data_IF_464305364537
#
_entry.id   IF_464305364537
#
_cell.length_a   1.000
_cell.length_b   1.000
_cell.length_c   1.000
_cell.angle_alpha   90.00
_cell.angle_beta   90.00
_cell.angle_gamma   90.00
#
_symmetry.space_group_name_H-M   'P 1'
#
loop_
_entity.id
_entity.type
_entity.pdbx_description
1 polymer ?
#
# COMPACT_ATOMS: atom_id res chain seq x y z
N UNK A 1 6.91 9.32 14.55
CA UNK A 1 7.03 8.28 15.19
C UNK A 1 8.51 8.00 14.50
N UNK A 2 9.25 7.91 15.16
CA UNK A 2 10.80 7.84 15.09
C UNK A 2 11.07 5.80 14.77
N UNK A 3 11.29 5.26 14.24
CA UNK A 3 11.00 3.53 14.44
C UNK A 3 12.93 3.69 14.68
N UNK A 4 12.75 2.50 15.71
CA UNK A 4 14.27 2.49 16.06
C UNK A 4 14.15 0.83 15.93
N UNK A 5 15.25 0.67 15.14
CA UNK A 5 15.68 -0.69 14.81
C UNK A 5 16.64 -1.73 15.45
N UNK A 6 16.30 -2.75 16.38
CA UNK A 6 16.79 -3.78 16.77
C UNK A 6 17.44 -4.89 16.32
N UNK A 7 18.92 -4.15 16.28
CA UNK A 7 19.98 -4.96 15.26
C UNK A 7 20.63 -5.95 15.43
N UNK A 8 20.94 -5.56 17.53
CA UNK A 8 21.94 -6.30 18.29
C UNK A 8 21.56 -6.81 19.60
N UNK A 9 21.88 -7.24 21.09
CA UNK A 9 21.40 -7.58 22.24
C UNK A 9 22.05 -6.19 22.93
N UNK A 10 22.90 -5.58 22.45
CA UNK A 10 23.17 -4.39 23.32
C UNK A 10 22.17 -3.66 22.77
N UNK A 11 21.49 -3.18 21.54
CA UNK A 11 20.63 -2.22 21.25
C UNK A 11 19.63 -2.49 21.68
N UNK A 12 18.86 -3.73 21.93
CA UNK A 12 17.62 -4.10 22.75
C UNK A 12 18.13 -3.75 24.13
N UNK A 13 19.07 -3.54 24.72
CA UNK A 13 19.21 -3.30 25.97
C UNK A 13 19.37 -1.94 25.96
N UNK A 14 19.76 -0.96 25.29
CA UNK A 14 20.10 0.51 25.55
C UNK A 14 18.17 0.85 24.99
N UNK A 15 17.05 0.46 24.16
CA UNK A 15 15.55 0.47 24.18
C UNK A 15 15.16 0.44 25.24
N UNK A 16 15.48 -1.01 26.09
CA UNK A 16 15.01 -1.40 27.65
C UNK A 16 15.04 -0.40 28.43
N UNK A 17 16.32 0.44 28.17
CA UNK A 17 16.37 1.76 28.83
C UNK A 17 15.49 2.77 29.26
N UNK A 18 15.61 2.89 27.65
CA UNK A 18 14.87 4.09 27.17
C UNK A 18 12.85 4.31 27.69
N UNK A 19 12.95 2.93 27.26
CA UNK A 19 11.03 2.47 27.91
C UNK A 19 11.23 2.34 29.04
N UNK A 20 12.26 2.23 30.29
CA UNK A 20 12.05 2.06 31.58
C UNK A 20 12.02 3.20 32.24
N UNK A 21 13.08 4.20 31.62
CA UNK A 21 12.92 5.97 32.01
C UNK A 21 11.20 6.39 31.22
N UNK A 22 10.95 6.23 29.84
CA UNK A 22 9.79 7.01 29.45
C UNK A 22 8.49 6.84 30.61
N UNK A 23 8.56 5.13 30.74
CA UNK A 23 7.72 4.25 31.90
C UNK A 23 7.46 5.31 33.48
N UNK A 24 8.50 5.78 33.78
CA UNK A 24 8.73 6.16 34.94
C UNK A 24 8.69 7.75 35.20
N UNK A 25 8.84 8.24 33.78
CA UNK A 25 7.87 9.81 33.80
C UNK A 25 6.50 10.14 33.27
N UNK A 26 5.77 8.53 32.64
CA UNK A 26 5.00 9.05 31.66
C UNK A 26 2.88 8.08 32.54
N UNK A 27 4.22 6.78 33.04
CA UNK A 27 3.00 5.70 33.59
C UNK A 27 2.09 4.86 32.53
N UNK A 28 2.20 5.70 31.44
CA UNK A 28 1.81 4.85 30.29
C UNK A 28 2.70 4.70 28.89
N UNK A 29 2.27 4.19 28.28
CA UNK A 29 3.31 3.68 27.23
C UNK A 29 2.71 3.36 25.94
N UNK A 30 2.31 3.84 24.78
CA UNK A 30 2.33 2.51 23.45
C UNK A 30 3.20 2.44 22.53
N UNK A 31 3.77 1.09 22.64
CA UNK A 31 4.77 0.40 21.86
C UNK A 31 4.07 -0.45 20.69
N UNK A 32 4.79 0.06 19.57
CA UNK A 32 4.77 -1.39 18.64
C UNK A 32 5.55 -1.83 18.33
N UNK A 33 5.71 -3.03 18.31
CA UNK A 33 6.82 -4.29 17.67
C UNK A 33 6.76 -4.88 16.62
N UNK A 34 7.46 -4.89 15.58
CA UNK A 34 7.48 -5.69 14.41
C UNK A 34 8.71 -5.97 14.00
N UNK A 35 8.65 -7.44 13.70
CA UNK A 35 9.69 -8.20 13.20
C UNK A 35 9.83 -8.33 12.05
N UNK A 36 10.82 -8.32 11.46
CA UNK A 36 11.85 -8.65 10.31
C UNK A 36 12.31 -7.24 9.86
N UNK A 37 13.21 -7.31 9.13
CA UNK A 37 14.12 -6.40 8.33
C UNK A 37 13.44 -5.65 7.38
N UNK A 38 13.54 -4.01 7.38
CA UNK A 38 12.95 -3.35 6.84
C UNK A 38 13.66 -3.70 5.02
N UNK A 39 13.23 -4.99 4.60
CA UNK A 39 13.31 -5.00 3.13
C UNK A 39 12.64 -5.11 2.67
N UNK A 40 11.05 -4.90 2.76
CA UNK A 40 10.35 -4.92 1.63
C UNK A 40 10.37 -3.89 0.87
N UNK A 41 10.60 -3.60 -0.15
CA UNK A 41 10.00 -2.18 -0.77
C UNK A 41 8.89 -1.59 -0.49
N UNK A 42 8.64 -0.92 0.12
CA UNK A 42 6.97 -0.02 0.44
C UNK A 42 6.36 -0.02 -1.01
N UNK A 43 5.33 -1.34 -0.92
CA UNK A 43 4.75 -1.71 -1.93
C UNK A 43 3.51 -0.25 -2.12
N UNK A 44 3.55 0.74 -1.49
CA UNK A 44 2.89 1.64 -1.84
C UNK A 44 3.74 2.43 -3.04
N UNK A 45 5.14 2.80 -1.98
CA UNK A 45 6.42 2.85 -3.16
C UNK A 45 6.32 2.42 -4.33
N UNK A 46 6.13 1.47 -4.87
CA UNK A 46 5.81 0.61 -5.63
C UNK A 46 4.73 1.30 -6.53
N UNK A 47 3.41 1.05 -5.81
CA UNK A 47 2.85 1.24 -6.95
C UNK A 47 2.69 3.40 -7.25
N UNK A 48 3.36 3.50 -6.57
CA UNK A 48 3.49 5.39 -6.92
C UNK A 48 4.96 5.58 -7.97
N UNK A 49 5.63 4.55 -8.08
CA UNK A 49 6.71 4.92 -9.02
C UNK A 49 5.68 3.84 -10.53
N UNK A 50 5.18 2.80 -10.64
CA UNK A 50 4.03 2.49 -11.49
C UNK A 50 3.05 3.30 -11.94
N UNK A 51 2.60 4.17 -11.15
CA UNK A 51 1.63 5.45 -11.69
C UNK A 51 2.02 5.90 -12.85
N UNK A 52 3.37 6.73 -11.72
CA UNK A 52 4.17 7.34 -12.67
C UNK A 52 4.75 7.41 -14.17
N UNK A 53 4.99 5.97 -14.17
CA UNK A 53 5.65 5.23 -15.43
C UNK A 53 4.09 5.33 -16.51
N UNK A 54 3.05 4.65 -15.95
CA UNK A 54 2.31 4.63 -17.24
C UNK A 54 1.98 5.50 -17.68
N UNK A 55 1.58 6.64 -16.78
CA UNK A 55 1.13 7.84 -17.25
C UNK A 55 2.27 8.16 -18.53
N UNK A 56 3.82 8.55 -18.03
CA UNK A 56 4.73 8.79 -18.79
C UNK A 56 4.70 8.30 -20.13
N UNK A 57 4.18 6.44 -20.06
CA UNK A 57 4.32 5.43 -21.05
C UNK A 57 2.66 6.06 -22.16
N UNK A 58 1.78 5.84 -21.33
CA UNK A 58 0.46 5.70 -22.01
C UNK A 58 0.20 6.89 -23.07
N UNK A 59 0.30 8.57 -22.02
CA UNK A 59 0.47 9.89 -21.72
C UNK A 59 -1.16 10.11 -22.44
N UNK A 60 -2.33 8.82 -21.66
CA UNK A 60 -3.62 9.27 -22.02
C UNK A 60 -3.94 9.77 -20.47
N UNK A 61 -3.07 10.06 -19.26
CA UNK A 61 -3.92 10.63 -18.18
C UNK A 61 -2.21 10.94 -17.58
N UNK A 62 -2.94 11.89 -16.25
CA UNK A 62 -2.03 12.39 -14.96
C UNK A 62 -1.63 10.64 -14.41
N UNK A 63 -0.84 10.73 -13.53
CA UNK A 63 -0.27 9.79 -12.52
C UNK A 63 -1.31 9.71 -11.63
N UNK A 64 -1.80 10.72 -10.94
CA UNK A 64 -3.02 10.44 -9.86
C UNK A 64 -4.56 9.82 -10.93
N UNK A 65 -4.51 10.76 -12.16
CA UNK A 65 -5.89 9.89 -12.91
C UNK A 65 -5.71 8.38 -12.81
N UNK A 66 -4.11 7.98 -13.52
CA UNK A 66 -4.17 6.43 -13.52
C UNK A 66 -4.33 5.87 -11.88
N UNK A 67 -3.85 6.52 -10.63
CA UNK A 67 -3.59 5.87 -9.73
C UNK A 67 -5.56 6.45 -9.29
N UNK A 68 -6.15 6.28 -9.46
CA UNK A 68 -7.77 6.42 -8.95
C UNK A 68 -8.51 5.42 -9.87
N UNK A 69 -7.66 5.54 -10.87
CA UNK A 69 -8.24 4.10 -12.19
C UNK A 69 -7.70 2.75 -11.64
N UNK A 70 -6.57 2.32 -11.51
CA UNK A 70 -5.92 1.14 -10.94
C UNK A 70 -6.80 0.94 -9.33
N UNK A 71 -7.20 1.94 -8.33
CA UNK A 71 -8.04 2.13 -7.32
C UNK A 71 -9.16 1.08 -7.74
N UNK A 72 -9.89 1.79 -9.04
CA UNK A 72 -11.12 1.36 -9.16
C UNK A 72 -11.31 -0.01 -9.90
N UNK A 73 -10.27 -0.55 -10.58
CA UNK A 73 -9.80 -1.50 -11.36
C UNK A 73 -9.70 -2.85 -10.85
N UNK A 74 -8.49 -2.46 -9.67
CA UNK A 74 -8.10 -3.72 -9.15
C UNK A 74 -8.32 -3.43 -7.77
N UNK A 75 -7.96 -2.50 -7.17
CA UNK A 75 -8.28 -2.46 -5.75
C UNK A 75 -9.50 -2.89 -5.20
N UNK A 76 -10.47 -2.49 -5.52
CA UNK A 76 -12.03 -2.16 -5.15
C UNK A 76 -12.34 -3.79 -5.41
N UNK A 77 -12.06 -4.42 -6.34
CA UNK A 77 -12.39 -6.27 -6.49
C UNK A 77 -12.08 -6.75 -5.08
N UNK A 78 -10.65 -6.33 -5.19
CA UNK A 78 -9.94 -7.07 -3.95
C UNK A 78 -11.06 -7.08 -2.80
N UNK A 79 -10.39 -5.43 -2.03
CA UNK A 79 -11.43 -5.38 -0.72
C UNK A 79 -13.14 -6.01 -0.82
N UNK A 80 -13.84 -5.75 -1.96
CA UNK A 80 -15.16 -6.62 -1.90
C UNK A 80 -15.25 -7.87 -2.27
N UNK A 81 -14.20 -8.54 -2.16
CA UNK A 81 -14.05 -9.87 -1.92
C UNK A 81 -13.90 -10.68 -1.01
N UNK A 82 -13.55 -9.61 0.34
CA UNK A 82 -13.15 -9.77 1.47
C UNK A 82 -12.71 -9.18 2.63
N UNK A 83 -14.06 -8.45 2.49
CA UNK A 83 -14.19 -7.25 2.97
C UNK A 83 -15.46 -6.99 3.10
N UNK A 84 -16.71 -7.75 4.24
CA UNK A 84 -17.95 -6.85 3.91
C UNK A 84 -18.68 -5.93 4.03
N UNK A 85 -17.83 -5.53 4.98
CA UNK A 85 -18.32 -3.99 4.99
C UNK A 85 -17.90 -2.89 4.39
N UNK A 86 -16.90 -2.93 3.76
CA UNK A 86 -16.76 -2.42 2.60
C UNK A 86 -17.32 -2.70 1.11
N UNK A 87 -17.74 -4.12 1.08
CA UNK A 87 -18.49 -4.48 0.06
C UNK A 87 -20.04 -4.18 0.02
N UNK A 88 -20.72 -4.60 1.74
CA UNK A 88 -21.78 -3.62 1.67
C UNK A 88 -21.88 -1.94 1.36
N UNK A 89 -20.96 -1.25 1.86
CA UNK A 89 -20.79 0.43 1.53
C UNK A 89 -20.77 0.89 -0.02
N UNK A 90 -19.86 0.16 -0.70
CA UNK A 90 -19.40 -0.06 -1.56
C UNK A 90 -20.95 -0.84 -2.85
N UNK A 91 -21.52 -1.55 -2.60
CA UNK A 91 -22.21 -2.00 -3.63
C UNK A 91 -24.00 -1.11 -3.24
N UNK A 92 -23.83 -1.02 -2.17
CA UNK A 92 -24.87 0.12 -1.85
C UNK A 92 -25.21 2.11 -2.03
N UNK A 93 -23.95 2.42 -2.48
CA UNK A 93 -23.81 3.39 -2.46
C UNK A 93 -23.21 3.86 -3.75
N UNK A 94 -22.28 3.37 -4.20
CA UNK A 94 -21.21 3.21 -5.65
C UNK A 94 -21.91 2.65 -7.02
N UNK A 95 -21.97 1.40 -6.81
CA UNK A 95 -21.79 0.01 -7.87
C UNK A 95 -23.15 0.36 -8.54
N UNK A 96 -24.50 0.54 -8.00
CA UNK A 96 -25.60 0.53 -8.93
C UNK A 96 -25.90 1.75 -8.98
N UNK A 97 -25.41 3.01 -8.27
CA UNK A 97 -25.76 4.78 -8.75
C UNK A 97 -24.88 5.43 -9.35
N UNK A 98 -23.46 4.88 -9.63
CA UNK A 98 -22.79 6.58 -10.40
C UNK A 98 -21.95 5.63 -11.74
N UNK A 99 -22.16 6.36 -12.64
CA UNK A 99 -21.35 6.17 -13.96
C UNK A 99 -19.73 5.52 -13.31
N UNK A 100 -19.29 5.15 -14.69
CA UNK A 100 -17.68 4.79 -14.25
C UNK A 100 -16.95 5.89 -14.55
N UNK A 101 -16.75 7.02 -15.04
CA UNK A 101 -16.08 8.30 -14.64
C UNK A 101 -16.39 8.68 -12.77
N UNK A 102 -17.51 8.73 -12.57
CA UNK A 102 -18.03 9.03 -11.43
C UNK A 102 -17.40 8.21 -10.31
N UNK A 103 -17.28 7.14 -10.80
CA UNK A 103 -16.87 6.17 -9.96
C UNK A 103 -15.09 6.56 -9.77
N UNK A 104 -14.55 6.52 -10.49
CA UNK A 104 -13.27 7.13 -10.71
C UNK A 104 -12.99 8.36 -9.96
N UNK A 105 -13.69 9.01 -10.44
CA UNK A 105 -13.38 10.51 -9.84
C UNK A 105 -13.56 10.05 -7.73
N UNK A 106 -14.45 9.40 -7.48
CA UNK A 106 -14.66 8.87 -5.88
C UNK A 106 -13.47 8.07 -5.61
N UNK A 107 -13.24 7.49 -6.77
CA UNK A 107 -11.72 6.97 -5.51
C UNK A 107 -10.58 8.06 -5.44
N UNK A 108 -10.62 9.14 -5.36
CA UNK A 108 -10.00 10.12 -5.05
C UNK A 108 -10.20 10.21 -3.34
N UNK A 109 -11.19 10.02 -2.88
CA UNK A 109 -11.87 10.31 -1.69
C UNK A 109 -12.07 8.67 -0.96
N UNK A 110 -11.68 7.62 -1.38
CA UNK A 110 -12.16 6.48 -0.91
C UNK A 110 -10.27 6.11 -0.83
N UNK A 111 -10.00 5.47 0.45
CA UNK A 111 -8.41 4.99 1.42
C UNK A 111 -8.43 3.48 0.83
N UNK A 112 -9.09 3.42 -0.32
CA UNK A 112 -8.57 1.67 -0.60
C UNK A 112 -7.65 0.87 -0.66
N UNK A 113 -6.00 1.82 -1.58
CA UNK A 113 -5.45 1.11 -0.85
C UNK A 113 -4.66 1.21 0.68
N UNK A 114 -5.53 2.28 1.31
CA UNK A 114 -4.79 2.20 2.81
C UNK A 114 -5.60 1.32 3.41
N UNK A 115 -6.57 0.55 2.67
CA UNK A 115 -7.41 -1.12 3.69
C UNK A 115 -7.16 -1.79 3.81
N UNK A 116 -5.39 -1.84 2.41
CA UNK A 116 -5.25 -3.02 2.24
C UNK A 116 -4.41 -3.74 2.84
N UNK A 117 -4.52 -4.99 3.16
CA UNK A 117 -3.01 -5.43 3.70
C UNK A 117 -2.39 -5.77 2.64
N UNK A 118 -1.35 -5.99 3.15
CA UNK A 118 0.20 -6.41 2.43
C UNK A 118 0.02 -7.46 1.40
N UNK A 119 -0.60 -8.70 1.95
CA UNK A 119 -1.27 -9.62 0.89
C UNK A 119 -2.38 -9.21 -0.47
N UNK A 120 -2.92 -8.27 0.23
CA UNK A 120 -3.97 -7.73 -0.54
C UNK A 120 -3.35 -6.93 -1.82
N UNK A 121 -2.16 -5.79 -0.96
CA UNK A 121 -1.77 -5.06 -1.58
C UNK A 121 -0.12 -5.70 -3.01
N UNK A 122 0.06 -7.02 -2.80
CA UNK A 122 0.95 -7.75 -3.47
C UNK A 122 -0.40 -7.66 -4.49
N UNK A 123 -1.11 -8.43 -4.11
CA UNK A 123 -2.28 -8.95 -5.24
C UNK A 123 -2.71 -7.60 -6.48
N UNK A 124 -2.75 -6.70 -5.82
CA UNK A 124 -3.19 -5.11 -6.11
C UNK A 124 -2.12 -4.97 -7.38
N UNK A 125 -0.85 -4.77 -7.06
CA UNK A 125 0.11 -4.68 -7.99
C UNK A 125 0.51 -5.60 -9.45
N UNK A 126 0.15 -7.34 -8.72
CA UNK A 126 -0.08 -8.12 -9.93
C UNK A 126 -0.98 -8.26 -10.72
N UNK A 127 -2.06 -7.55 -9.96
CA UNK A 127 -2.88 -7.75 -11.07
C UNK A 127 -3.01 -6.25 -11.99
N UNK A 128 -2.60 -5.35 -11.47
CA UNK A 128 -1.77 -3.94 -12.51
C UNK A 128 -0.62 -4.13 -13.39
N UNK A 129 0.22 -5.09 -13.41
CA UNK A 129 1.54 -5.52 -13.91
C UNK A 129 0.95 -5.91 -14.90
N UNK A 130 -0.22 -7.34 -15.12
CA UNK A 130 -0.71 -8.17 -15.88
C UNK A 130 -1.44 -7.40 -16.91
N UNK A 131 -2.54 -6.17 -16.37
CA UNK A 131 -3.26 -5.51 -17.05
C UNK A 131 -2.49 -4.53 -17.56
N UNK A 132 -1.29 -4.10 -17.63
CA UNK A 132 -0.37 -2.72 -17.95
C UNK A 132 0.22 -3.61 -19.03
N UNK A 133 1.03 -5.07 -18.77
CA UNK A 133 1.73 -5.79 -20.04
C UNK A 133 0.97 -6.19 -21.18
N UNK A 134 -0.23 -5.75 -21.15
CA UNK A 134 -0.86 -6.20 -22.49
C UNK A 134 -1.06 -4.92 -23.04
N UNK A 135 -1.30 -3.77 -22.34
CA UNK A 135 -0.92 -2.66 -23.02
C UNK A 135 -0.14 -1.96 -23.67
N UNK A 136 1.43 -2.98 -23.56
CA UNK A 136 2.57 -2.70 -23.53
C UNK A 136 3.47 -1.80 -22.88
N UNK A 137 3.39 -2.05 -21.50
CA UNK A 137 3.60 -0.64 -20.63
C UNK A 137 4.50 -2.06 -19.97
N UNK A 138 5.48 -2.35 -19.65
CA UNK A 138 6.43 -3.67 -18.54
C UNK A 138 6.76 -2.86 -17.34
N UNK A 139 6.13 -3.82 -16.52
CA UNK A 139 5.96 -2.79 -14.86
C UNK A 139 6.90 -3.79 -14.18
N UNK A 140 7.90 -3.51 -13.70
CA UNK A 140 8.89 -4.48 -13.04
C UNK A 140 9.33 -4.29 -11.64
N UNK A 141 8.55 -5.31 -10.62
CA UNK A 141 9.15 -4.98 -8.82
C UNK A 141 10.67 -4.97 -9.27
N UNK A 142 11.27 -3.68 -8.51
CA UNK A 142 12.62 -3.54 -7.80
C UNK A 142 13.05 -4.83 -7.60
N UNK A 143 14.43 -5.13 -8.13
CA UNK A 143 15.49 -6.45 -7.79
C UNK A 143 15.59 -6.22 -6.71
N UNK A 144 15.45 -7.31 -5.43
CA UNK A 144 15.84 -7.15 -4.39
C UNK A 144 17.57 -7.06 -4.19
N UNK A 145 17.87 -6.05 -4.35
CA UNK A 145 19.18 -6.11 -4.01
C UNK A 145 19.46 -6.61 -3.03
N UNK A 146 20.23 -7.72 -3.07
CA UNK A 146 20.88 -8.24 -1.66
C UNK A 146 20.70 -9.93 -1.76
N UNK A 147 21.68 -10.59 -2.60
CA UNK A 147 22.24 -11.68 -3.07
C UNK A 147 23.70 -11.54 -3.40
N UNK A 148 24.14 -11.44 -2.35
CA UNK A 148 25.36 -11.34 -2.42
C UNK A 148 25.79 -12.85 -1.15
N UNK A 149 26.29 -13.80 -2.27
CA UNK A 149 26.37 -15.12 -1.68
C UNK A 149 27.91 -15.10 -1.00
#
# INVERSE_FOLDING_TARGET
MTAVVVNSAQRLQEILGDIREAWGKHHYLRVTIKTGKDRTLDQNAISHAWYEQIARELREDTPEGVKLECKLLFGVPILRAQDEEFREMYDASMKRYLSYEQKVRAMRYLPVTSLMTTMQLSRYLEDMQRHFDQRGVRLEFPESSGRVS
#
